data_IF_997488251004
#
_entry.id   IF_997488251004
#
_cell.length_a   1.000
_cell.length_b   1.000
_cell.length_c   1.000
_cell.angle_alpha   90.00
_cell.angle_beta   90.00
_cell.angle_gamma   90.00
#
_symmetry.space_group_name_H-M   'P 1'
#
loop_
_entity.id
_entity.type
_entity.pdbx_description
1 polymer ?
#
# COMPACT_ATOMS: atom_id res chain seq x y z
N UNK A 1 0.66 -3.49 13.80
CA UNK A 1 0.41 -3.10 12.11
C UNK A 1 -0.63 -1.60 12.32
N UNK A 2 0.57 -0.66 12.08
CA UNK A 2 -0.34 0.74 12.68
C UNK A 2 0.18 1.21 11.53
N UNK A 3 -0.82 1.37 10.10
CA UNK A 3 -0.69 2.52 9.19
C UNK A 3 -1.00 3.79 10.06
N UNK A 4 -0.95 4.78 9.13
CA UNK A 4 -0.93 5.91 9.50
C UNK A 4 -2.53 5.84 9.48
N UNK A 5 -3.33 6.53 10.84
CA UNK A 5 -5.07 6.99 10.72
C UNK A 5 -4.77 8.13 10.33
N UNK A 6 -5.72 8.48 9.56
CA UNK A 6 -6.27 9.59 8.39
C UNK A 6 -7.52 9.53 8.66
N UNK A 7 -7.55 10.89 8.51
CA UNK A 7 -9.22 11.17 8.30
C UNK A 7 -9.42 11.18 6.78
N UNK A 8 -11.00 10.80 6.56
CA UNK A 8 -11.48 10.95 5.06
C UNK A 8 -11.65 12.07 4.72
N UNK A 9 -11.29 12.68 3.69
CA UNK A 9 -11.60 13.78 3.07
C UNK A 9 -11.93 13.74 1.55
N UNK A 10 -13.25 13.91 0.97
CA UNK A 10 -13.32 13.67 -0.05
C UNK A 10 -12.78 14.56 -1.40
N UNK A 11 -12.04 15.65 -0.78
CA UNK A 11 -11.31 16.63 -2.36
C UNK A 11 -9.52 15.53 -1.86
N UNK A 12 -9.61 15.01 -1.20
CA UNK A 12 -7.95 14.66 -1.31
C UNK A 12 -7.89 12.65 -1.30
N UNK A 13 -9.10 11.98 -1.03
CA UNK A 13 -9.72 10.88 -1.06
C UNK A 13 -10.68 10.07 -2.06
N UNK A 14 -10.68 9.83 -2.77
CA UNK A 14 -11.66 8.71 -4.03
C UNK A 14 -11.52 7.49 -3.43
N UNK A 15 -12.82 6.78 -2.98
CA UNK A 15 -13.02 5.59 -2.80
C UNK A 15 -13.09 4.98 -4.09
N UNK A 16 -12.69 3.55 -4.48
CA UNK A 16 -12.59 3.35 -5.86
C UNK A 16 -13.77 2.18 -5.89
N UNK A 17 -14.63 1.69 -6.20
CA UNK A 17 -15.84 0.75 -6.26
C UNK A 17 -15.90 0.49 -7.33
N UNK A 18 -16.11 -0.98 -7.21
CA UNK A 18 -16.96 -1.78 -9.07
C UNK A 18 -15.14 -2.43 -9.61
N UNK A 19 -14.34 -2.20 -8.81
CA UNK A 19 -13.49 -2.67 -9.84
C UNK A 19 -13.14 -4.38 -9.20
N UNK A 20 -12.62 -5.07 -9.74
CA UNK A 20 -12.03 -6.45 -9.45
C UNK A 20 -11.27 -6.31 -8.82
N UNK A 21 -10.42 -5.99 -7.33
CA UNK A 21 -9.89 -5.41 -6.16
C UNK A 21 -10.85 -5.50 -5.75
N UNK A 22 -11.82 -4.09 -5.58
CA UNK A 22 -12.67 -4.29 -4.68
C UNK A 22 -13.87 -5.63 -4.07
N UNK A 23 -14.11 -6.05 -5.34
CA UNK A 23 -14.95 -7.05 -5.46
C UNK A 23 -14.33 -8.58 -4.47
N UNK A 24 -13.19 -8.36 -4.85
CA UNK A 24 -12.30 -9.05 -4.22
C UNK A 24 -11.92 -9.19 -2.81
N UNK A 25 -11.83 -7.83 -2.42
CA UNK A 25 -11.41 -7.26 -0.53
C UNK A 25 -13.28 -7.97 0.00
N UNK A 26 -14.23 -6.86 -1.01
CA UNK A 26 -15.59 -7.51 0.17
C UNK A 26 -15.44 -9.08 0.15
N UNK A 27 -14.97 -10.26 -0.91
CA UNK A 27 -15.55 -11.42 -0.66
C UNK A 27 -14.45 -11.77 0.43
N UNK A 28 -12.89 -11.40 0.58
CA UNK A 28 -12.14 -11.81 1.30
C UNK A 28 -12.70 -11.52 2.84
N UNK A 29 -13.37 -10.94 2.91
CA UNK A 29 -13.75 -10.47 4.52
C UNK A 29 -15.14 -10.50 4.60
N UNK A 30 -16.24 -11.38 3.90
CA UNK A 30 -17.30 -11.82 4.08
C UNK A 30 -17.96 -13.21 5.11
N UNK A 31 -18.73 -12.29 6.17
CA UNK A 31 -18.55 -13.23 7.26
C UNK A 31 -18.19 -13.26 8.48
N UNK A 32 -16.90 -11.94 8.23
CA UNK A 32 -15.92 -11.53 9.05
C UNK A 32 -16.68 -10.42 10.22
N UNK A 33 -17.75 -10.52 11.37
CA UNK A 33 -18.23 -9.68 12.03
C UNK A 33 -17.75 -8.68 12.47
N UNK A 34 -16.14 -8.75 12.56
CA UNK A 34 -15.49 -6.83 12.62
C UNK A 34 -15.12 -6.37 11.43
N UNK A 35 -15.11 -6.92 9.60
CA UNK A 35 -14.60 -6.17 8.86
C UNK A 35 -15.02 -6.34 7.92
N UNK A 36 -15.80 -7.01 8.11
CA UNK A 36 -17.47 -7.07 6.56
C UNK A 36 -17.98 -5.71 6.64
N UNK A 37 -17.36 -5.04 5.23
CA UNK A 37 -17.72 -3.84 4.86
C UNK A 37 -16.83 -2.78 5.32
N UNK A 38 -15.53 -2.81 5.97
CA UNK A 38 -14.62 -2.13 6.86
C UNK A 38 -13.89 -1.92 5.67
N UNK A 39 -13.19 -2.87 4.44
CA UNK A 39 -12.04 -3.20 4.14
C UNK A 39 -12.74 -2.13 2.33
N UNK A 40 -11.83 -1.61 1.86
CA UNK A 40 -11.79 -0.78 0.80
C UNK A 40 -10.60 -0.40 0.01
N UNK A 41 -10.88 -0.07 -1.34
CA UNK A 41 -9.56 0.69 -2.43
C UNK A 41 -10.12 2.27 -2.23
N UNK A 42 -9.04 2.92 -2.22
CA UNK A 42 -8.84 4.59 -2.02
C UNK A 42 -7.88 4.59 -2.62
N UNK A 43 -7.45 5.88 -3.91
CA UNK A 43 -6.70 6.71 -4.29
C UNK A 43 -6.60 7.69 -3.71
N UNK A 44 -5.25 7.86 -3.00
CA UNK A 44 -4.81 9.45 -3.09
C UNK A 44 -4.80 10.07 -4.08
N UNK A 45 -5.78 11.78 -3.39
CA UNK A 45 -5.38 12.44 -5.11
C UNK A 45 -4.17 13.32 -5.56
N UNK A 46 -3.67 13.72 -4.32
CA UNK A 46 -2.52 14.46 -4.58
C UNK A 46 -1.30 13.41 -4.46
N UNK A 47 -1.20 12.42 -4.23
CA UNK A 47 0.09 11.63 -4.59
C UNK A 47 -0.22 10.60 -5.57
N UNK A 48 -1.31 10.58 -6.18
CA UNK A 48 -1.77 9.20 -7.71
C UNK A 48 -1.59 8.03 -7.10
N UNK A 49 -1.38 7.54 -5.34
CA UNK A 49 -1.32 6.25 -5.35
C UNK A 49 -2.41 5.38 -4.94
N UNK A 50 -2.44 4.42 -4.94
CA UNK A 50 -3.59 3.35 -4.30
C UNK A 50 -3.19 2.83 -3.30
N UNK A 51 -4.02 2.86 -2.33
CA UNK A 51 -4.23 1.92 -0.55
C UNK A 51 -5.18 1.12 -0.83
N UNK A 52 -5.27 0.09 -0.15
CA UNK A 52 -6.40 -0.82 0.17
C UNK A 52 -5.91 -0.35 2.24
N UNK A 53 -7.68 0.32 2.55
CA UNK A 53 -7.79 0.58 3.44
C UNK A 53 -8.85 -0.04 4.31
N UNK A 54 -8.43 0.60 5.81
CA UNK A 54 -9.90 -0.25 6.65
C UNK A 54 -10.10 0.86 7.21
N UNK A 55 -11.32 0.96 7.45
CA UNK A 55 -12.55 1.74 8.16
C UNK A 55 -12.14 1.52 9.80
N UNK A 56 -11.90 2.49 10.27
CA UNK A 56 -11.91 2.73 11.99
C UNK A 56 -12.63 3.03 12.48
N UNK A 57 -13.89 2.63 13.39
CA UNK A 57 -14.88 3.27 14.29
C UNK A 57 -16.06 2.87 13.13
N UNK A 58 -17.09 3.88 13.88
CA UNK A 58 -18.41 3.72 13.48
C UNK A 58 -18.45 4.65 12.61
N UNK A 59 -17.77 5.29 11.99
CA UNK A 59 -18.31 6.47 11.61
C UNK A 59 -17.89 6.77 9.89
N UNK A 60 -16.93 5.84 9.44
CA UNK A 60 -16.31 6.12 7.71
C UNK A 60 -15.42 6.99 8.34
N UNK A 61 -15.39 7.59 9.23
CA UNK A 61 -14.46 8.75 8.80
C UNK A 61 -13.02 9.15 8.85
N UNK A 62 -12.73 8.03 9.59
CA UNK A 62 -10.75 7.22 9.73
C UNK A 62 -10.78 6.01 9.08
N UNK A 63 -9.86 6.37 8.93
CA UNK A 63 -9.25 4.77 8.12
C UNK A 63 -7.63 4.30 8.82
N UNK A 64 -7.02 3.15 7.94
CA UNK A 64 -6.17 3.06 8.18
C UNK A 64 -5.41 2.33 6.64
N UNK A 65 -4.52 2.56 6.50
CA UNK A 65 -3.76 2.14 5.47
C UNK A 65 -3.18 0.59 5.77
N UNK A 66 -3.64 -0.73 4.86
CA UNK A 66 -3.59 -1.99 5.24
C UNK A 66 -2.36 -2.34 4.17
N UNK A 67 -2.37 -1.63 3.17
CA UNK A 67 -1.39 -1.58 2.11
C UNK A 67 -1.31 -1.08 0.62
N UNK A 68 -0.21 -0.26 0.65
CA UNK A 68 0.38 0.39 -0.41
C UNK A 68 -0.17 0.05 -1.75
N UNK A 69 -0.28 -0.15 -2.93
CA UNK A 69 -0.81 -0.87 -4.37
C UNK A 69 0.24 0.03 -5.01
N UNK A 70 1.33 1.53 -4.61
CA UNK A 70 1.51 2.64 -5.32
C UNK A 70 0.78 2.91 -6.61
N UNK A 71 1.12 3.57 -7.88
CA UNK A 71 0.76 4.32 -8.73
C UNK A 71 -0.14 3.51 -9.56
N UNK A 72 -0.25 2.09 -9.19
CA UNK A 72 -0.92 0.99 -10.56
C UNK A 72 -1.85 0.50 -9.77
N UNK A 73 -3.05 -0.18 -9.85
CA UNK A 73 -3.48 -1.10 -10.00
C UNK A 73 -3.08 -2.53 -10.04
N UNK A 74 -2.33 -2.03 -11.35
CA UNK A 74 -1.48 -3.73 -11.81
C UNK A 74 -0.51 -4.18 -10.64
N UNK A 75 0.21 -3.60 -9.47
CA UNK A 75 0.77 -3.82 -8.97
C UNK A 75 0.00 -4.74 -7.80
N UNK A 76 -1.60 -5.38 -8.26
CA UNK A 76 -2.36 -6.42 -7.32
C UNK A 76 -2.11 -7.30 -7.76
N UNK A 77 -1.31 -8.55 -7.44
CA UNK A 77 -1.05 -9.72 -8.20
C UNK A 77 -1.28 -10.84 -7.36
N UNK A 78 -0.75 -11.70 -7.30
CA UNK A 78 -0.86 -13.24 -6.42
C UNK A 78 -0.83 -12.84 -4.88
N UNK A 79 0.65 -12.14 -5.10
CA UNK A 79 2.11 -12.19 -4.02
C UNK A 79 1.30 -11.23 -2.77
N UNK A 80 0.64 -10.08 -3.37
CA UNK A 80 0.06 -9.37 -2.71
C UNK A 80 -1.31 -9.44 -2.14
N UNK A 81 -1.78 -10.17 -2.87
CA UNK A 81 -3.47 -10.75 -1.93
C UNK A 81 -2.99 -11.39 -1.19
N UNK A 82 -1.96 -12.56 -1.32
CA UNK A 82 -1.07 -13.81 0.08
C UNK A 82 -0.84 -12.73 0.88
N UNK A 83 -0.12 -11.65 0.81
CA UNK A 83 0.61 -10.84 1.90
C UNK A 83 -0.57 -10.12 2.43
N UNK A 84 -1.57 -9.68 1.51
CA UNK A 84 -2.77 -8.85 2.85
C UNK A 84 -3.69 -9.79 3.26
N UNK A 85 -3.96 -10.94 2.50
CA UNK A 85 -4.18 -12.19 3.79
C UNK A 85 -3.57 -12.46 5.41
N UNK A 86 -2.23 -12.42 4.85
CA UNK A 86 -1.43 -12.35 5.76
C UNK A 86 -1.80 -11.30 6.54
N UNK A 87 -1.36 -10.18 6.51
CA UNK A 87 -1.90 -9.22 7.26
C UNK A 87 -2.74 -8.86 8.04
N UNK A 88 -3.76 -9.33 7.30
CA UNK A 88 -5.31 -9.44 8.28
C UNK A 88 -5.67 -10.06 9.10
N UNK A 89 -5.61 -11.93 8.66
CA UNK A 89 -5.73 -13.11 9.33
C UNK A 89 -4.99 -13.72 10.21
N UNK A 90 -3.72 -13.43 9.88
CA UNK A 90 -2.35 -13.76 10.93
C UNK A 90 -1.82 -12.91 11.65
N UNK A 91 -1.60 -13.54 13.14
CA UNK A 91 -1.46 -12.60 14.57
C UNK A 91 -0.05 -12.58 13.93
N UNK A 92 0.56 -11.16 13.63
CA UNK A 92 1.58 -10.80 13.17
C UNK A 92 2.56 -10.59 14.79
N UNK A 93 3.95 -11.61 14.67
CA UNK A 93 4.94 -11.74 15.82
C UNK A 93 5.51 -10.49 15.75
N UNK A 94 6.23 -10.23 16.49
CA UNK A 94 6.94 -8.65 16.54
C UNK A 94 8.08 -8.58 15.83
N UNK A 95 8.61 -10.22 15.77
CA UNK A 95 9.69 -10.55 14.74
C UNK A 95 9.57 -10.34 13.51
N UNK A 96 8.61 -11.08 12.63
CA UNK A 96 7.73 -10.78 11.41
C UNK A 96 7.38 -9.31 10.68
N UNK A 97 7.16 -8.51 11.99
CA UNK A 97 6.57 -6.91 11.22
C UNK A 97 8.32 -6.59 11.36
N UNK A 98 9.58 -6.85 12.49
CA UNK A 98 10.60 -5.98 12.07
C UNK A 98 11.42 -6.30 11.02
N UNK A 99 11.07 -7.92 10.75
CA UNK A 99 11.73 -8.38 9.32
C UNK A 99 11.22 -8.07 7.76
N UNK A 100 10.07 -7.60 8.14
CA UNK A 100 9.19 -6.65 7.20
C UNK A 100 9.67 -5.18 6.82
N UNK A 101 10.15 -4.87 7.86
CA UNK A 101 10.49 -3.17 7.78
C UNK A 101 11.78 -3.27 7.27
N UNK A 102 12.68 -4.18 7.56
CA UNK A 102 14.15 -4.54 7.69
C UNK A 102 14.50 -4.46 6.02
N UNK A 103 13.02 -5.18 5.49
CA UNK A 103 13.38 -5.78 3.96
C UNK A 103 12.64 -4.23 3.25
N UNK A 104 11.89 -3.92 3.64
CA UNK A 104 11.36 -2.73 2.94
C UNK A 104 12.45 -1.32 3.13
N UNK A 105 13.05 -1.21 3.82
CA UNK A 105 13.71 -0.24 4.16
C UNK A 105 15.11 -0.79 2.73
N UNK A 106 15.52 -2.10 3.10
CA UNK A 106 16.45 -2.66 2.20
C UNK A 106 16.45 -2.29 0.60
N UNK A 107 15.00 -2.43 0.40
CA UNK A 107 14.50 -2.18 -1.16
C UNK A 107 14.76 -0.93 -1.69
N UNK A 108 14.47 0.11 -0.67
CA UNK A 108 13.92 1.64 -0.65
C UNK A 108 15.49 1.98 -0.88
N UNK A 109 16.67 1.52 0.03
CA UNK A 109 18.23 1.91 -0.29
C UNK A 109 18.93 1.12 -1.61
N UNK A 110 18.23 0.17 -1.96
CA UNK A 110 18.74 -0.41 -3.35
C UNK A 110 18.21 0.64 -4.79
N UNK A 111 17.23 0.73 -4.16
CA UNK A 111 16.29 1.70 -5.61
C UNK A 111 17.22 3.05 -5.54
N UNK A 112 17.29 3.84 -4.45
CA UNK A 112 18.29 5.08 -4.13
C UNK A 112 19.64 4.78 -4.61
N UNK A 113 20.25 4.05 -4.45
CA UNK A 113 21.85 3.43 -4.72
C UNK A 113 21.92 3.22 -6.80
N UNK A 114 20.79 2.53 -7.04
CA UNK A 114 20.69 2.48 -7.99
C UNK A 114 20.80 3.74 -9.11
N UNK A 115 19.68 4.55 -8.64
CA UNK A 115 19.26 5.78 -8.99
C UNK A 115 20.66 6.74 -8.89
N UNK A 116 20.76 6.80 -7.83
CA UNK A 116 22.28 7.75 -7.97
C UNK A 116 24.00 7.11 -8.98
N UNK A 117 23.77 5.76 -8.85
CA UNK A 117 24.65 5.16 -9.70
C UNK A 117 24.39 5.94 -11.06
N UNK A 118 22.84 5.51 -11.39
CA UNK A 118 23.08 5.80 -12.90
C UNK A 118 22.90 7.65 -13.17
N UNK A 119 21.98 8.59 -12.26
CA UNK A 119 23.13 9.62 -12.06
C UNK A 119 24.30 10.21 -12.42
N UNK A 120 25.53 9.68 -11.37
CA UNK A 120 27.01 9.47 -11.34
C UNK A 120 27.08 9.35 -13.18
N UNK A 121 26.83 7.87 -13.53
CA UNK A 121 27.42 7.40 -15.10
C UNK A 121 26.98 8.32 -16.22
N UNK A 122 26.01 9.45 -15.81
CA UNK A 122 25.53 10.73 -16.50
C UNK A 122 26.02 11.75 -16.51
N UNK A 123 26.49 11.98 -15.43
CA UNK A 123 27.24 13.59 -15.14
C UNK A 123 28.98 12.65 -15.53
N UNK A 124 29.11 11.73 -15.51
CA UNK A 124 30.57 10.99 -16.21
C UNK A 124 30.69 11.14 -17.90
N UNK A 125 29.61 10.94 -18.47
CA UNK A 125 29.16 10.91 -19.56
C UNK A 125 28.68 12.45 -20.46
N UNK A 126 28.69 12.84 -19.92
CA UNK A 126 28.19 14.68 -20.04
C UNK A 126 29.60 15.53 -20.05
N UNK A 127 30.29 14.74 -18.83
CA UNK A 127 32.30 15.82 -18.76
C UNK A 127 32.93 15.07 -19.38
N UNK A 128 32.69 14.04 -20.03
CA UNK A 128 33.64 13.40 -21.43
C UNK A 128 32.98 13.97 -22.69
N UNK A 129 32.14 14.78 -22.45
CA UNK A 129 31.55 15.65 -23.94
C UNK A 129 30.69 14.73 -24.62
N UNK A 130 30.00 13.65 -24.78
CA UNK A 130 28.37 12.66 -25.05
C UNK A 130 27.26 13.58 -25.06
#
# INVERSE_FOLDING_TARGET
>A
MLGMVSVYNSDEHTVIEGSGISEWLERLVKGDPRREGCLFLLRYGKLGVFCICEWVGGGRDTFVDVMNLGESLGNFGHKEAQELRKRLFAPVTAEVTSRAIIGNDSDFYHRLQDEDAEETERQERVAIGE
#
